data_IF_859090457662
#
_entry.id   IF_859090457662
#
_cell.length_a   1.000
_cell.length_b   1.000
_cell.length_c   1.000
_cell.angle_alpha   90.00
_cell.angle_beta   90.00
_cell.angle_gamma   90.00
#
_symmetry.space_group_name_H-M   'P 1'
#
loop_
_entity.id
_entity.type
_entity.pdbx_description
1 polymer ?
#
# COMPACT_ATOMS: atom_id res chain seq x y z
N UNK A 1 3.40 -2.49 11.30
CA UNK A 1 2.68 -1.57 11.38
C UNK A 1 2.05 -1.54 12.67
N UNK A 2 1.95 0.04 13.02
CA UNK A 2 1.10 0.09 14.27
C UNK A 2 0.42 0.82 13.95
N UNK A 3 -0.71 0.22 14.48
CA UNK A 3 -2.06 1.02 14.22
C UNK A 3 -2.39 1.07 16.15
N UNK A 4 -3.06 3.23 15.94
CA UNK A 4 -3.25 3.44 17.01
C UNK A 4 -4.85 4.19 16.39
N UNK A 5 -5.98 3.46 16.30
CA UNK A 5 -6.91 3.41 16.18
C UNK A 5 -6.92 3.82 14.14
N UNK A 6 -7.42 5.39 14.40
CA UNK A 6 -7.78 5.34 13.09
C UNK A 6 -5.81 5.63 12.48
N UNK A 7 -5.11 6.34 12.55
CA UNK A 7 -3.95 6.66 12.61
C UNK A 7 -3.28 5.37 12.62
N UNK A 8 -2.15 5.07 11.51
CA UNK A 8 -1.56 4.01 11.29
C UNK A 8 0.37 4.68 11.25
N UNK A 9 1.26 3.57 11.66
CA UNK A 9 2.54 4.30 11.78
C UNK A 9 3.03 2.54 10.93
N UNK A 10 3.60 2.85 9.77
CA UNK A 10 4.29 2.11 9.01
C UNK A 10 5.38 2.30 9.46
N UNK A 11 6.05 0.72 9.87
CA UNK A 11 7.30 0.74 9.70
C UNK A 11 8.35 0.39 8.62
N UNK A 12 9.53 1.29 8.87
CA UNK A 12 10.68 1.06 8.25
C UNK A 12 10.43 -0.51 6.81
N UNK A 13 10.20 -1.32 7.96
CA UNK A 13 10.12 -2.96 6.86
C UNK A 13 9.22 -2.42 5.69
N UNK A 14 7.45 -2.02 6.43
CA UNK A 14 6.20 -1.98 5.39
C UNK A 14 6.53 -0.76 4.49
N UNK A 15 7.31 0.19 4.50
CA UNK A 15 7.27 1.10 3.46
C UNK A 15 8.73 0.54 2.60
N UNK A 16 9.42 -0.40 2.80
CA UNK A 16 10.48 -0.85 2.18
C UNK A 16 10.06 -1.92 0.95
N UNK A 17 9.02 -2.79 1.77
CA UNK A 17 8.09 -3.78 1.07
C UNK A 17 7.29 -3.11 0.38
N UNK A 18 6.73 -2.33 0.00
CA UNK A 18 5.28 -1.05 -0.19
C UNK A 18 6.64 -0.98 -1.31
N UNK A 19 7.09 0.10 -1.52
CA UNK A 19 8.56 0.72 -2.58
C UNK A 19 9.11 -0.65 -2.94
N UNK A 20 9.46 -1.43 -2.46
CA UNK A 20 9.63 -2.61 -3.53
C UNK A 20 8.89 -3.07 -4.41
N UNK A 21 8.04 -3.23 -3.93
CA UNK A 21 6.25 -3.74 -4.76
C UNK A 21 6.13 -2.69 -5.92
N UNK A 22 5.62 -1.39 -5.39
CA UNK A 22 5.31 -0.48 -6.43
C UNK A 22 6.39 0.71 -6.66
N UNK A 23 7.56 0.08 -6.51
CA UNK A 23 8.38 1.29 -7.04
C UNK A 23 8.23 2.90 -6.99
N UNK A 24 7.15 3.24 -5.67
CA UNK A 24 6.93 4.62 -5.48
C UNK A 24 6.82 4.71 -3.75
N UNK A 25 7.45 5.55 -3.07
CA UNK A 25 7.58 5.25 -1.68
C UNK A 25 6.37 5.83 -0.90
N UNK A 26 5.63 5.45 -0.10
CA UNK A 26 4.87 5.83 0.63
C UNK A 26 5.43 7.06 1.87
N UNK A 27 5.17 7.96 1.31
CA UNK A 27 6.02 8.87 1.94
C UNK A 27 4.69 9.78 2.71
N UNK A 28 4.77 9.93 4.03
CA UNK A 28 3.84 10.74 4.38
C UNK A 28 2.36 9.62 4.85
N UNK A 29 2.10 8.22 4.68
CA UNK A 29 1.32 7.86 5.09
C UNK A 29 0.79 7.43 6.29
N UNK A 30 -0.03 8.21 7.28
CA UNK A 30 0.13 8.50 8.99
C UNK A 30 -1.61 7.38 9.16
N UNK A 31 -2.30 7.76 8.41
CA UNK A 31 -3.56 6.82 8.33
C UNK A 31 -4.29 5.87 7.87
N UNK A 32 -5.18 5.34 7.81
CA UNK A 32 -5.57 4.17 6.79
C UNK A 32 -6.27 4.77 5.73
N UNK A 33 -6.63 6.07 6.02
CA UNK A 33 -7.00 7.04 4.83
C UNK A 33 -5.59 7.04 3.76
N UNK A 34 -4.85 7.55 4.03
CA UNK A 34 -3.49 7.66 3.76
C UNK A 34 -3.22 6.73 2.83
N UNK A 35 -3.35 5.51 3.32
CA UNK A 35 -2.67 4.34 2.70
C UNK A 35 -3.63 4.16 1.75
N UNK A 36 -5.03 4.28 1.82
CA UNK A 36 -5.69 3.75 0.32
C UNK A 36 -5.72 4.86 -0.55
N UNK A 37 -5.83 6.24 -0.35
CA UNK A 37 -5.32 6.90 -1.34
C UNK A 37 -3.47 6.74 -2.22
N UNK A 38 -2.85 6.50 -1.11
CA UNK A 38 -1.79 6.08 -1.63
C UNK A 38 -1.60 4.58 -3.09
N UNK A 39 -2.90 3.48 -2.26
CA UNK A 39 -3.35 2.36 -3.19
C UNK A 39 -4.04 3.35 -4.21
N UNK A 40 -4.98 4.22 -4.30
CA UNK A 40 -5.84 4.71 -5.48
C UNK A 40 -4.40 5.13 -6.32
N UNK A 41 -3.67 5.92 -5.93
CA UNK A 41 -2.61 6.56 -7.00
C UNK A 41 -1.79 5.49 -7.30
N UNK A 42 -1.06 4.36 -6.92
CA UNK A 42 -0.30 3.34 -7.27
C UNK A 42 -1.10 2.85 -8.67
N UNK A 43 -2.68 2.28 -8.03
CA UNK A 43 -3.56 1.50 -9.10
C UNK A 43 -3.84 2.74 -10.57
N UNK A 44 -3.79 4.00 -10.27
CA UNK A 44 -4.05 4.88 -11.28
C UNK A 44 -2.53 5.01 -11.81
N UNK A 45 -1.47 5.00 -11.26
CA UNK A 45 -0.01 5.16 -12.21
C UNK A 45 0.45 3.89 -13.10
N UNK A 46 -0.27 3.11 -12.40
CA UNK A 46 -0.16 1.39 -13.66
C UNK A 46 -1.26 1.00 -13.67
N UNK A 47 -2.38 2.01 -14.32
CA UNK A 47 -3.79 2.20 -15.33
C UNK A 47 -3.18 1.25 -16.25
N UNK A 48 -3.75 0.23 -17.01
CA UNK A 48 -3.70 -0.74 -18.43
C UNK A 48 -4.96 -1.68 -18.14
N UNK A 49 -5.27 -1.52 -19.10
CA UNK A 49 -6.29 -2.79 -19.68
C UNK A 49 -5.82 -3.98 -19.76
N UNK A 50 -4.50 -4.09 -19.55
CA UNK A 50 -3.81 -5.42 -19.09
C UNK A 50 -4.26 -6.20 -18.35
N UNK A 51 -4.73 -7.40 -18.27
CA UNK A 51 -4.99 -8.22 -17.13
C UNK A 51 -3.53 -8.59 -16.01
N UNK A 52 -2.37 -8.12 -16.29
CA UNK A 52 -1.38 -8.10 -15.51
C UNK A 52 -1.50 -6.70 -14.54
N UNK A 53 -2.04 -5.96 -14.98
CA UNK A 53 -2.64 -4.31 -14.22
C UNK A 53 -3.54 -4.74 -12.84
N UNK A 54 -4.51 -5.79 -13.30
CA UNK A 54 -4.88 -6.51 -12.40
C UNK A 54 -4.51 -7.31 -11.33
N UNK A 55 -3.58 -8.42 -11.58
CA UNK A 55 -2.84 -8.88 -10.72
C UNK A 55 -2.05 -8.07 -9.78
N UNK A 56 -1.63 -6.99 -10.56
CA UNK A 56 -0.90 -5.80 -9.50
C UNK A 56 -1.96 -5.25 -8.84
N UNK A 57 -3.34 -4.82 -8.79
CA UNK A 57 -3.35 -4.10 -8.30
C UNK A 57 -4.00 -5.42 -6.96
N UNK A 58 -4.04 -6.54 -7.21
CA UNK A 58 -4.71 -7.47 -6.24
C UNK A 58 -3.26 -7.79 -5.25
N UNK A 59 -2.23 -7.62 -5.90
CA UNK A 59 -0.96 -7.75 -4.98
C UNK A 59 -1.14 -6.27 -3.72
N UNK A 60 -0.73 -5.11 -4.43
CA UNK A 60 -1.09 -4.35 -3.84
C UNK A 60 -2.04 -4.54 -2.21
N UNK A 61 -3.30 -4.77 -2.54
CA UNK A 61 -4.38 -4.51 -2.03
C UNK A 61 -4.06 -5.64 -0.64
N UNK A 62 -3.61 -7.07 -1.26
CA UNK A 62 -2.92 -8.14 -0.17
C UNK A 62 -1.67 -8.28 0.57
N UNK A 63 -0.86 -7.19 -0.13
CA UNK A 63 0.15 -6.85 1.08
C UNK A 63 -0.47 -5.95 1.86
N UNK A 64 -1.03 -4.83 1.57
CA UNK A 64 -1.98 -3.92 2.62
C UNK A 64 -2.17 -4.76 3.83
N UNK A 65 -3.17 -5.89 2.97
CA UNK A 65 -4.01 -6.62 4.00
C UNK A 65 -2.60 -7.30 4.94
N UNK A 66 -2.21 -7.99 4.46
CA UNK A 66 -0.53 -8.83 5.45
C UNK A 66 -0.39 -8.19 6.55
N UNK A 67 -0.30 -6.34 5.75
CA UNK A 67 0.70 -5.58 7.01
C UNK A 67 -0.01 -5.08 7.88
N UNK A 68 -2.06 -5.02 7.70
CA UNK A 68 -2.91 -4.38 8.79
C UNK A 68 -3.46 -5.81 9.03
N UNK A 69 -3.18 -7.19 8.78
CA UNK A 69 -3.48 -8.47 9.66
C UNK A 69 -2.23 -8.55 10.85
N UNK A 70 -0.68 -8.09 10.35
CA UNK A 70 0.21 -8.30 11.59
C UNK A 70 -0.04 -7.90 12.84
N UNK A 71 -1.14 -7.61 13.39
CA UNK A 71 -1.52 -6.84 14.61
C UNK A 71 -2.00 -8.00 15.33
#
# INVERSE_FOLDING_TARGET
>A
MLRLGNSIRLTSRDVERLTHLTLIQPEGVKSIDDLDVYVERCKQYYWGTSPDSRKFHRLIDDTVASICKSC
#
